data_IF_044923793137
#
_entry.id   IF_044923793137
#
_cell.length_a   1.000
_cell.length_b   1.000
_cell.length_c   1.000
_cell.angle_alpha   90.00
_cell.angle_beta   90.00
_cell.angle_gamma   90.00
#
_symmetry.space_group_name_H-M   'P 1'
#
loop_
_entity.id
_entity.type
_entity.pdbx_description
1 polymer ?
#
# COMPACT_ATOMS: atom_id res chain seq x y z
N UNK A 1 3.96 -14.41 -4.71
CA UNK A 1 3.36 -15.35 -4.60
C UNK A 1 2.04 -15.01 -5.94
N UNK A 2 2.70 -15.80 -6.90
CA UNK A 2 1.60 -16.39 -8.16
C UNK A 2 1.42 -17.66 -8.15
N UNK A 3 0.22 -17.93 -7.56
CA UNK A 3 -0.13 -19.43 -7.98
C UNK A 3 -0.61 -19.95 -9.88
N UNK A 4 -0.55 -20.38 -10.05
CA UNK A 4 -0.35 -20.89 -11.99
C UNK A 4 -2.36 -21.07 -12.08
N UNK A 5 -3.35 -20.72 -10.53
CA UNK A 5 -4.72 -21.32 -11.06
C UNK A 5 -5.86 -20.18 -10.07
N UNK A 6 -5.23 -18.71 -9.21
CA UNK A 6 -6.02 -17.95 -8.78
C UNK A 6 -5.32 -17.27 -7.68
N UNK A 7 -5.95 -16.54 -7.15
CA UNK A 7 -5.31 -15.68 -5.72
C UNK A 7 -4.89 -17.09 -5.01
N UNK A 8 -3.73 -16.90 -3.77
CA UNK A 8 -3.16 -18.06 -3.12
C UNK A 8 -3.96 -18.02 -1.89
N UNK A 9 -4.62 -18.96 -1.56
CA UNK A 9 -5.20 -19.26 0.02
C UNK A 9 -5.39 -18.56 1.22
N UNK A 10 -5.54 -18.43 2.41
CA UNK A 10 -4.96 -17.68 3.55
C UNK A 10 -3.73 -18.56 3.71
N UNK A 11 -4.28 -19.60 4.05
CA UNK A 11 -2.46 -20.29 4.58
C UNK A 11 -1.46 -20.02 4.31
N UNK A 12 -2.09 -20.55 2.54
CA UNK A 12 -0.42 -20.05 1.87
C UNK A 12 0.34 -18.49 1.90
N UNK A 13 -0.50 -17.70 1.87
CA UNK A 13 -0.19 -16.19 2.58
C UNK A 13 0.46 -16.12 3.96
N UNK A 14 -0.20 -16.49 5.11
CA UNK A 14 -0.18 -16.91 6.18
C UNK A 14 1.39 -17.49 6.40
N UNK A 15 1.82 -18.55 5.65
CA UNK A 15 3.30 -19.18 5.48
C UNK A 15 4.08 -18.14 5.68
N UNK A 16 3.99 -17.39 4.31
CA UNK A 16 5.07 -16.76 3.63
C UNK A 16 5.12 -15.60 4.47
N UNK A 17 3.71 -15.09 5.00
CA UNK A 17 4.16 -13.66 5.87
C UNK A 17 4.45 -13.84 7.37
N UNK A 18 4.42 -15.49 8.19
CA UNK A 18 5.07 -15.86 8.71
C UNK A 18 6.81 -15.97 9.13
N UNK A 19 6.59 -16.43 7.46
CA UNK A 19 8.67 -16.29 7.30
C UNK A 19 9.34 -15.49 7.43
N UNK A 20 8.20 -14.64 6.88
CA UNK A 20 9.04 -13.05 6.59
C UNK A 20 8.93 -12.11 7.73
N UNK A 21 7.97 -12.49 8.77
CA UNK A 21 7.99 -12.01 9.98
C UNK A 21 9.13 -12.45 11.11
N UNK A 22 9.20 -13.70 10.39
CA UNK A 22 10.07 -14.50 11.53
C UNK A 22 11.83 -14.13 11.27
N UNK A 23 12.08 -13.94 10.31
CA UNK A 23 13.51 -13.31 9.74
C UNK A 23 13.76 -11.85 9.93
N UNK A 24 12.27 -11.04 9.90
CA UNK A 24 13.01 -9.68 10.70
C UNK A 24 12.91 -9.44 11.79
N UNK A 25 12.51 -10.38 12.42
CA UNK A 25 12.18 -10.75 14.12
C UNK A 25 11.68 -8.97 14.50
N UNK A 26 12.43 -8.20 15.42
CA UNK A 26 12.16 -7.34 16.61
C UNK A 26 11.93 -5.93 14.70
N UNK A 27 12.55 -5.92 14.29
CA UNK A 27 12.86 -5.06 12.88
C UNK A 27 11.34 -4.80 12.14
N UNK A 28 10.78 -3.69 11.72
CA UNK A 28 9.57 -3.47 11.34
C UNK A 28 9.24 -3.99 9.57
N UNK A 29 8.39 -4.96 9.53
CA UNK A 29 8.09 -5.43 8.46
C UNK A 29 7.04 -5.03 7.61
N UNK A 30 6.87 -3.91 6.28
CA UNK A 30 6.16 -3.56 6.44
C UNK A 30 5.48 -4.25 4.92
N UNK A 31 4.07 -5.02 4.98
CA UNK A 31 3.83 -5.45 3.90
C UNK A 31 2.44 -4.64 3.47
N UNK A 32 3.12 -4.21 1.94
CA UNK A 32 1.56 -3.57 1.03
C UNK A 32 0.23 -4.57 0.63
N UNK A 33 -0.68 -4.35 1.11
CA UNK A 33 -1.73 -4.84 0.34
C UNK A 33 -1.95 -5.40 -0.86
N UNK A 34 -2.70 -5.92 -1.52
CA UNK A 34 -2.43 -6.68 -2.76
C UNK A 34 -2.57 -5.12 -3.75
N UNK A 35 -1.67 -4.68 -4.57
CA UNK A 35 -1.76 -3.62 -5.69
C UNK A 35 -1.47 -4.40 -7.16
N UNK A 36 -2.90 -4.67 -7.99
CA UNK A 36 -2.74 -5.03 -8.98
C UNK A 36 -3.77 -4.26 -9.91
N UNK A 37 -3.98 -4.47 -10.96
CA UNK A 37 -4.49 -3.98 -12.09
C UNK A 37 -3.49 -2.85 -12.66
N UNK A 38 -3.77 -1.84 -13.90
CA UNK A 38 -2.73 -0.70 -14.17
C UNK A 38 -1.91 -1.63 -14.96
N UNK A 39 -0.73 -2.16 -15.26
CA UNK A 39 0.51 -2.56 -15.79
C UNK A 39 0.36 -3.88 -15.24
N UNK A 40 -0.04 -4.51 -14.17
CA UNK A 40 -0.25 -5.21 -13.61
C UNK A 40 -1.06 -6.53 -13.54
N UNK A 41 -1.18 -6.89 -14.86
CA UNK A 41 -2.07 -7.97 -15.32
C UNK A 41 -2.00 -9.19 -14.72
N UNK A 42 -3.12 -9.81 -14.28
CA UNK A 42 -3.20 -11.42 -13.75
C UNK A 42 -3.59 -12.38 -14.84
N UNK A 43 -2.82 -13.46 -14.80
CA UNK A 43 -3.40 -14.22 -15.87
C UNK A 43 -4.98 -14.93 -15.72
N UNK A 44 -5.62 -15.05 -14.82
CA UNK A 44 -6.81 -15.54 -14.06
C UNK A 44 -7.95 -14.65 -14.18
N UNK A 45 -7.17 -12.88 -14.14
CA UNK A 45 -8.84 -11.61 -13.55
C UNK A 45 -8.41 -11.33 -15.04
N UNK A 46 -9.73 -10.95 -15.63
CA UNK A 46 -10.10 -10.16 -16.76
C UNK A 46 -10.61 -8.46 -15.56
N UNK A 47 -9.43 -7.93 -16.17
CA UNK A 47 -9.80 -6.71 -15.96
C UNK A 47 -10.72 -5.76 -16.83
N UNK A 48 -11.29 -6.27 -17.80
CA UNK A 48 -11.94 -5.28 -19.12
C UNK A 48 -10.74 -4.75 -19.92
N UNK A 49 -11.72 -4.00 -20.65
CA UNK A 49 -10.91 -2.85 -21.40
C UNK A 49 -10.53 -1.32 -20.40
N UNK A 50 -9.88 -0.95 -20.21
CA UNK A 50 -10.08 0.29 -19.43
C UNK A 50 -8.60 1.10 -20.56
N UNK A 51 -9.52 2.37 -20.50
CA UNK A 51 -9.17 3.90 -21.43
C UNK A 51 -7.39 4.14 -21.29
N UNK A 52 -7.73 3.99 -19.48
CA UNK A 52 -6.86 4.48 -18.75
C UNK A 52 -6.06 3.89 -17.56
N UNK A 53 -5.19 2.61 -17.35
CA UNK A 53 -5.43 1.72 -16.84
C UNK A 53 -5.08 2.44 -15.25
N UNK A 54 -3.91 2.60 -15.21
CA UNK A 54 -3.20 3.52 -14.15
C UNK A 54 -3.90 4.21 -13.57
N UNK A 55 -5.18 5.28 -14.23
CA UNK A 55 -6.26 5.71 -12.92
C UNK A 55 -7.53 4.89 -13.09
N UNK A 56 -7.10 3.78 -13.34
CA UNK A 56 -8.81 2.64 -13.67
C UNK A 56 -8.93 1.83 -12.11
N UNK A 57 -9.51 0.57 -11.96
CA UNK A 57 -9.64 -0.09 -11.15
C UNK A 57 -8.10 -1.10 -10.86
N UNK A 58 -7.37 -0.70 -9.57
CA UNK A 58 -6.45 -1.19 -9.39
C UNK A 58 -6.72 -0.47 -7.82
N UNK A 59 -5.16 -1.31 -7.09
CA UNK A 59 -5.14 -1.90 -5.73
C UNK A 59 -5.81 -1.69 -4.85
N UNK A 60 -5.87 -0.42 -4.05
CA UNK A 60 -7.75 -0.42 -2.77
C UNK A 60 -8.52 -0.04 -3.80
N UNK A 61 -8.83 -0.14 -4.63
CA UNK A 61 -10.07 0.06 -5.99
C UNK A 61 -10.29 -1.34 -5.85
N UNK A 62 -9.38 -2.62 -6.39
CA UNK A 62 -9.79 -3.60 -6.10
C UNK A 62 -10.31 -4.42 -5.11
N UNK A 63 -9.04 -4.35 -4.13
CA UNK A 63 -9.02 -5.17 -2.86
C UNK A 63 -10.58 -4.47 -2.16
N UNK A 64 -11.16 -3.34 -2.05
CA UNK A 64 -12.20 -2.71 -1.17
C UNK A 64 -13.71 -3.17 -2.02
N UNK A 65 -13.91 -3.75 -3.76
CA UNK A 65 -14.59 -4.29 -4.27
C UNK A 65 -14.96 -5.56 -4.56
N UNK A 66 -13.88 -6.61 -3.84
CA UNK A 66 -13.09 -7.83 -3.96
C UNK A 66 -12.77 -8.18 -2.81
N UNK A 67 -14.23 -8.11 -1.76
CA UNK A 67 -14.09 -8.19 -0.50
C UNK A 67 -13.47 -9.58 -0.04
N UNK A 68 -13.57 -10.77 -0.50
CA UNK A 68 -13.19 -11.97 -0.28
C UNK A 68 -11.85 -12.31 -0.51
N UNK A 69 -11.01 -11.96 -1.34
CA UNK A 69 -9.89 -11.73 -1.96
C UNK A 69 -8.70 -10.66 -0.92
N UNK A 70 -9.68 -9.71 -0.61
CA UNK A 70 -9.00 -8.66 0.35
C UNK A 70 -9.06 -9.66 1.58
N UNK A 71 -10.50 -9.97 2.12
CA UNK A 71 -10.06 -10.48 3.72
C UNK A 71 -9.25 -11.13 3.19
N UNK A 72 -8.80 -12.08 2.82
CA UNK A 72 -8.57 -13.75 3.17
C UNK A 72 -7.02 -13.07 3.17
N UNK A 73 -6.39 -11.91 2.25
CA UNK A 73 -4.97 -11.46 2.30
C UNK A 73 -4.80 -10.85 3.97
N UNK A 74 -6.41 -9.58 3.98
CA UNK A 74 -6.01 -9.17 5.90
C UNK A 74 -6.01 -10.47 7.20
N UNK A 75 -6.81 -11.59 6.95
CA UNK A 75 -6.77 -12.46 7.88
C UNK A 75 -5.38 -13.12 8.10
N UNK A 76 -4.48 -13.49 6.63
CA UNK A 76 -3.72 -13.96 6.85
C UNK A 76 -2.50 -13.13 7.18
N UNK A 77 -2.69 -11.80 7.39
CA UNK A 77 -1.35 -10.93 7.15
C UNK A 77 -1.73 -10.50 9.15
N UNK A 78 -3.06 -10.62 9.29
CA UNK A 78 -3.26 -10.67 11.11
C UNK A 78 -2.83 -11.72 11.69
N UNK A 79 -3.09 -13.20 11.05
CA UNK A 79 -2.44 -14.12 11.84
C UNK A 79 -0.90 -14.30 12.04
N UNK A 80 -0.70 -13.91 10.48
CA UNK A 80 1.13 -13.89 11.11
C UNK A 80 1.81 -12.65 11.76
N UNK A 81 0.85 -11.57 12.50
CA UNK A 81 1.66 -10.74 13.15
C UNK A 81 1.93 -10.76 14.25
N UNK A 82 1.78 -12.16 14.94
CA UNK A 82 2.27 -12.46 16.17
C UNK A 82 3.72 -12.85 16.05
N UNK A 83 4.23 -13.00 15.08
CA UNK A 83 5.60 -13.74 14.82
C UNK A 83 6.63 -12.46 14.28
N UNK A 84 6.09 -11.33 14.50
CA UNK A 84 7.21 -10.40 14.24
C UNK A 84 6.79 -8.98 14.07
N UNK A 85 7.42 -8.33 13.93
CA UNK A 85 6.95 -6.47 14.08
C UNK A 85 6.01 -6.21 12.99
N UNK A 86 5.37 -7.05 12.52
CA UNK A 86 4.13 -6.75 11.06
C UNK A 86 3.70 -5.62 11.07
N UNK A 87 3.77 -4.84 9.97
CA UNK A 87 2.60 -3.67 9.40
C UNK A 87 2.06 -3.26 8.73
N UNK A 88 0.55 -3.37 8.18
CA UNK A 88 0.12 -3.16 7.18
C UNK A 88 -0.11 -1.94 6.52
N UNK A 89 0.49 -1.87 4.75
CA UNK A 89 0.15 -0.05 3.98
C UNK A 89 -0.88 -1.04 3.48
N UNK A 90 -1.72 0.26 3.03
CA UNK A 90 -2.79 0.28 1.82
C UNK A 90 -2.14 1.16 0.67
N UNK A 91 -2.24 0.70 -0.75
CA UNK A 91 -1.66 1.10 -1.82
C UNK A 91 -2.43 2.39 -2.32
N UNK A 92 -2.62 3.38 -3.06
CA UNK A 92 -3.17 3.82 -3.95
C UNK A 92 -4.47 5.03 -3.04
N UNK A 93 -4.39 4.88 -2.04
CA UNK A 93 -5.29 5.62 -1.04
C UNK A 93 -5.34 6.73 -1.97
N UNK A 94 -6.59 7.46 -2.11
CA UNK A 94 -6.80 8.87 -2.44
C UNK A 94 -7.71 10.05 -1.73
N UNK A 95 -8.36 9.12 -0.49
CA UNK A 95 -9.07 9.83 0.65
C UNK A 95 -9.34 9.35 1.80
N UNK A 96 -9.71 9.94 2.85
CA UNK A 96 -9.65 9.72 4.13
C UNK A 96 -10.68 8.42 4.64
N UNK A 97 -11.58 8.78 3.60
CA UNK A 97 -13.16 7.75 3.18
C UNK A 97 -12.49 6.35 2.86
N UNK A 98 -11.55 6.13 1.91
CA UNK A 98 -11.08 5.13 1.63
C UNK A 98 -9.91 4.16 2.68
N UNK A 99 -9.34 5.01 3.61
CA UNK A 99 -8.61 4.27 4.29
C UNK A 99 -9.39 4.10 5.73
N UNK A 100 -10.58 4.37 5.68
CA UNK A 100 -11.06 4.02 6.86
C UNK A 100 -12.20 3.09 6.87
N UNK A 101 -12.76 2.52 5.42
CA UNK A 101 -13.30 1.42 5.07
C UNK A 101 -11.82 0.21 4.66
N UNK A 102 -10.79 0.25 4.59
CA UNK A 102 -9.74 -0.52 4.49
C UNK A 102 -9.37 -0.69 5.87
N UNK A 103 -9.78 0.33 6.65
CA UNK A 103 -9.50 -0.20 8.47
C UNK A 103 -10.77 -1.11 8.73
N UNK A 104 -11.74 -0.21 8.40
CA UNK A 104 -13.11 -1.34 8.48
C UNK A 104 -13.08 -2.51 8.50
N UNK A 105 -12.16 -3.31 7.16
CA UNK A 105 -12.21 -4.13 6.92
C UNK A 105 -11.40 -5.39 7.87
N UNK A 106 -10.14 -4.26 8.38
CA UNK A 106 -9.08 -4.96 8.78
C UNK A 106 -9.85 -5.47 10.39
N UNK A 107 -11.12 -4.29 10.86
CA UNK A 107 -11.52 -4.65 12.13
C UNK A 107 -12.36 -5.94 12.12
N UNK A 108 -13.09 -6.53 10.54
CA UNK A 108 -13.93 -7.37 10.68
C UNK A 108 -13.03 -8.53 10.81
N UNK A 109 -12.39 -8.28 9.84
CA UNK A 109 -11.32 -9.66 10.17
C UNK A 109 -10.86 -9.73 11.54
N UNK A 110 -10.63 -9.16 12.33
CA UNK A 110 -9.98 -9.22 13.92
C UNK A 110 -11.68 -9.41 14.62
N UNK A 111 -12.21 -9.35 14.40
CA UNK A 111 -13.63 -9.72 15.05
C UNK A 111 -14.08 -11.21 14.51
N UNK A 112 -13.38 -11.87 13.24
CA UNK A 112 -13.78 -12.77 13.11
C UNK A 112 -12.67 -14.04 13.48
N UNK A 113 -11.33 -13.36 13.92
CA UNK A 113 -10.25 -14.13 14.42
C UNK A 113 -10.54 -14.29 16.06
N UNK A 114 -11.17 -13.41 16.33
CA UNK A 114 -11.43 -13.36 17.72
C UNK A 114 -12.71 -14.68 18.05
N UNK A 115 -13.77 -14.48 17.11
CA UNK A 115 -14.72 -15.45 17.43
C UNK A 115 -14.22 -16.96 17.09
N UNK A 116 -12.96 -16.80 16.35
CA UNK A 116 -12.35 -18.00 16.27
C UNK A 116 -10.86 -18.69 16.91
N UNK A 117 -10.89 -17.84 17.78
CA UNK A 117 -9.75 -18.22 18.88
C UNK A 117 -8.05 -18.33 18.64
N UNK A 118 -7.69 -17.64 17.11
CA UNK A 118 -7.20 -17.33 16.12
C UNK A 118 -6.32 -16.04 16.94
N UNK A 119 -5.11 -16.52 17.22
CA UNK A 119 -4.11 -15.41 17.92
C UNK A 119 -3.87 -14.45 17.21
N UNK A 120 -3.72 -13.17 17.30
CA UNK A 120 -3.39 -12.05 15.81
C UNK A 120 -2.53 -10.87 16.96
N UNK A 121 -2.12 -9.96 16.62
CA UNK A 121 -1.85 -8.82 16.77
C UNK A 121 -2.62 -7.45 16.78
N UNK A 122 -3.49 -7.32 18.26
CA UNK A 122 -4.41 -6.43 18.21
C UNK A 122 -4.05 -4.69 17.89
N UNK A 123 -3.17 -5.00 18.39
CA UNK A 123 -2.32 -3.48 17.97
C UNK A 123 -1.42 -3.30 16.75
N UNK A 124 -1.67 -4.12 16.05
CA UNK A 124 -0.70 -4.09 14.39
C UNK A 124 -1.31 -2.62 13.82
N UNK A 125 -0.13 -1.90 13.16
CA UNK A 125 -0.24 -0.27 13.04
C UNK A 125 -0.52 -0.97 11.25
N UNK A 126 -1.35 0.22 10.79
CA UNK A 126 -1.78 0.47 9.46
C UNK A 126 -1.09 1.43 8.90
N UNK A 127 -0.60 2.01 8.12
CA UNK A 127 -0.26 2.66 7.17
C UNK A 127 -1.02 3.22 5.76
N UNK A 128 -0.34 4.30 5.26
CA UNK A 128 -0.96 4.69 3.70
C UNK A 128 0.41 5.02 3.19
N UNK A 129 0.39 4.43 1.88
CA UNK A 129 1.50 4.71 0.57
C UNK A 129 0.68 5.67 0.17
N UNK A 130 1.59 6.80 -0.06
CA UNK A 130 1.33 8.49 -0.04
C UNK A 130 1.88 8.39 -1.26
N UNK A 131 1.37 7.98 -2.73
CA UNK A 131 1.50 7.88 -4.08
C UNK A 131 0.55 8.35 -5.18
N UNK A 132 -0.48 9.19 -4.70
CA UNK A 132 -1.67 9.87 -5.20
C UNK A 132 -1.43 11.45 -4.83
N UNK A 133 -1.19 12.57 -6.00
CA UNK A 133 -1.53 13.96 -5.26
C UNK A 133 -2.76 13.90 -4.27
N UNK A 134 -3.86 13.73 -4.52
CA UNK A 134 -4.86 13.21 -3.63
C UNK A 134 -4.75 13.37 -2.10
N UNK A 135 -3.91 12.08 -2.33
CA UNK A 135 -3.36 11.65 -0.71
C UNK A 135 -2.76 12.63 -0.31
N UNK A 136 -1.41 13.57 -1.60
CA UNK A 136 -0.67 14.49 -0.91
C UNK A 136 -1.54 15.44 0.26
N UNK A 137 -2.31 15.68 -0.53
CA UNK A 137 -3.15 17.34 -0.35
C UNK A 137 -4.17 17.30 0.61
N UNK A 138 -4.44 15.73 1.51
CA UNK A 138 -5.30 15.63 2.68
C UNK A 138 -4.09 14.08 3.62
N UNK A 139 -2.89 14.63 3.54
CA UNK A 139 -1.69 13.68 4.17
C UNK A 139 -2.19 14.31 5.51
N UNK A 140 -2.46 15.24 6.32
CA UNK A 140 -2.49 16.14 7.45
C UNK A 140 -3.95 15.28 8.13
N UNK A 141 -5.11 15.09 7.30
CA UNK A 141 -6.06 14.05 7.58
C UNK A 141 -5.87 12.80 7.69
N UNK A 142 -5.08 12.38 7.15
CA UNK A 142 -4.58 10.82 7.17
C UNK A 142 -3.60 10.42 7.81
N UNK A 143 -2.84 11.21 7.98
CA UNK A 143 -2.22 11.39 9.44
C UNK A 143 -2.49 11.44 10.52
N UNK A 144 -3.40 11.94 11.05
CA UNK A 144 -4.14 11.98 11.78
C UNK A 144 -4.87 10.44 12.42
N UNK A 145 -4.87 9.45 11.48
CA UNK A 145 -5.75 8.16 11.47
C UNK A 145 -4.68 7.24 10.91
N UNK A 146 -4.01 7.34 10.47
CA UNK A 146 -3.07 6.46 10.15
C UNK A 146 -1.73 5.95 11.20
N UNK A 147 -1.16 5.48 10.97
CA UNK A 147 0.46 4.90 11.85
C UNK A 147 1.40 5.61 11.57
N UNK A 148 1.71 5.48 10.10
CA UNK A 148 2.96 5.73 9.56
C UNK A 148 2.62 6.18 8.04
N UNK A 149 3.54 6.58 7.10
CA UNK A 149 3.78 6.75 5.98
C UNK A 149 4.76 6.19 5.00
N UNK A 150 4.59 6.00 3.59
CA UNK A 150 5.50 4.96 2.83
C UNK A 150 5.26 6.19 1.80
N UNK A 151 6.18 6.91 0.95
CA UNK A 151 6.03 7.67 -0.06
C UNK A 151 6.60 6.86 -1.03
N UNK A 152 5.46 6.52 -2.40
CA UNK A 152 5.59 5.88 -3.69
C UNK A 152 6.10 6.36 -4.49
N UNK A 153 7.05 7.15 -4.79
CA UNK A 153 7.80 7.61 -5.74
C UNK A 153 7.27 7.37 -7.14
N UNK A 154 7.86 6.18 -7.37
CA UNK A 154 7.44 6.27 -8.83
C UNK A 154 6.38 6.24 -9.40
N UNK A 155 5.19 5.68 -8.10
CA UNK A 155 3.38 6.23 -8.37
C UNK A 155 3.41 7.86 -8.46
N UNK A 156 3.76 8.26 -7.54
CA UNK A 156 3.53 9.51 -6.94
C UNK A 156 3.45 10.89 -8.21
N UNK A 157 5.43 10.15 -8.97
CA UNK A 157 6.27 10.63 -9.62
C UNK A 157 5.08 10.97 -11.14
N UNK A 158 4.41 9.72 -11.53
CA UNK A 158 3.79 9.52 -12.64
C UNK A 158 2.23 10.33 -12.61
N UNK A 159 1.55 10.67 -11.65
CA UNK A 159 0.07 10.67 -11.03
C UNK A 159 0.85 12.90 -11.17
N UNK A 160 1.69 12.97 -10.31
CA UNK A 160 1.56 14.67 -10.43
C UNK A 160 2.57 15.00 -11.54
N UNK A 161 3.20 14.17 -12.28
CA UNK A 161 3.73 15.00 -13.91
C UNK A 161 2.50 14.49 -14.75
N UNK A 162 2.08 14.17 -14.40
CA UNK A 162 0.26 13.98 -15.50
C UNK A 162 1.30 12.64 -16.81
N UNK A 163 1.87 11.94 -16.63
CA UNK A 163 2.97 11.21 -17.96
C UNK A 163 3.05 9.77 -17.67
N UNK A 164 2.88 9.21 -18.60
CA UNK A 164 2.58 7.35 -18.67
C UNK A 164 4.03 7.11 -18.33
N UNK A 165 4.63 6.70 -16.93
CA UNK A 165 6.02 5.76 -17.19
C UNK A 165 6.16 4.65 -17.95
N UNK A 166 5.20 4.68 -18.21
CA UNK A 166 5.38 3.05 -19.53
C UNK A 166 5.16 3.65 -21.05
N UNK A 167 5.10 4.46 -21.15
CA UNK A 167 4.92 5.09 -22.46
C UNK A 167 5.71 6.24 -23.03
N UNK A 168 7.42 5.12 -23.25
CA UNK A 168 8.66 5.59 -24.04
C UNK A 168 8.64 7.07 -24.90
N UNK A 169 7.40 7.71 -25.15
CA UNK A 169 7.22 9.10 -25.29
C UNK A 169 7.16 9.94 -24.52
N UNK A 170 6.48 10.01 -23.52
CA UNK A 170 6.29 10.76 -22.19
C UNK A 170 7.13 10.71 -21.24
N UNK A 171 7.78 8.97 -21.14
CA UNK A 171 8.06 8.66 -20.35
C UNK A 171 9.49 9.50 -19.23
N UNK A 172 10.16 10.12 -20.34
CA UNK A 172 11.53 11.08 -19.84
C UNK A 172 10.56 12.53 -19.04
N UNK A 173 9.43 12.77 -18.67
CA UNK A 173 8.60 13.74 -17.97
C UNK A 173 8.27 12.95 -16.75
N UNK A 174 8.54 11.94 -16.47
CA UNK A 174 8.62 11.34 -15.04
C UNK A 174 9.77 11.56 -13.89
N UNK A 175 10.48 13.07 -14.14
CA UNK A 175 11.77 13.34 -13.25
C UNK A 175 10.94 12.70 -12.00
N UNK A 176 11.89 12.62 -10.92
CA UNK A 176 11.28 12.33 -9.53
C UNK A 176 11.69 13.61 -8.77
N UNK A 177 13.11 14.15 -9.56
CA UNK A 177 13.43 15.35 -8.80
C UNK A 177 13.12 16.86 -9.20
N UNK A 178 12.11 16.66 -10.18
CA UNK A 178 10.91 17.91 -10.43
C UNK A 178 10.64 18.30 -9.17
N UNK A 179 10.52 19.34 -9.19
CA UNK A 179 10.02 20.89 -7.97
C UNK A 179 8.64 20.07 -7.45
N UNK A 180 7.54 19.52 -8.64
CA UNK A 180 6.04 19.32 -8.21
C UNK A 180 5.92 17.85 -7.51
N UNK A 181 6.94 17.28 -7.80
CA UNK A 181 7.69 15.71 -7.05
C UNK A 181 8.11 16.36 -5.70
N UNK A 182 8.98 17.19 -5.69
CA UNK A 182 9.64 17.04 -4.52
C UNK A 182 8.84 18.23 -3.29
N UNK A 183 7.63 18.61 -4.15
CA UNK A 183 6.84 19.61 -3.28
C UNK A 183 5.95 18.66 -2.42
N UNK A 184 5.66 17.65 -3.48
CA UNK A 184 4.42 16.67 -3.12
C UNK A 184 4.92 15.75 -1.51
N UNK A 185 6.38 15.26 -2.03
CA UNK A 185 7.12 14.67 -0.98
C UNK A 185 7.13 15.40 0.40
N UNK A 186 7.97 17.01 -0.09
CA UNK A 186 7.76 17.56 1.42
C UNK A 186 6.46 18.28 2.11
N UNK A 187 5.14 17.94 1.37
CA UNK A 187 4.24 18.28 1.71
C UNK A 187 3.95 16.97 3.03
N UNK A 188 3.85 16.28 2.67
CA UNK A 188 3.96 14.71 2.95
C UNK A 188 4.52 14.13 4.14
N UNK A 189 5.71 14.53 4.37
CA UNK A 189 7.00 14.71 5.75
C UNK A 189 6.45 16.17 6.70
N UNK A 190 6.11 17.16 6.22
CA UNK A 190 5.58 18.26 6.91
C UNK A 190 3.89 17.24 7.59
N UNK A 191 3.35 16.89 6.79
CA UNK A 191 1.72 16.66 7.45
C UNK A 191 2.54 15.28 8.47
N UNK A 192 3.50 14.58 8.30
CA UNK A 192 3.39 13.24 9.26
C UNK A 192 4.65 13.94 10.17
N UNK A 193 5.46 14.44 10.09
CA UNK A 193 5.70 15.40 11.36
C UNK A 193 5.14 16.41 12.64
N UNK A 194 4.15 16.60 11.49
CA UNK A 194 3.27 16.97 12.64
C UNK A 194 2.37 16.60 13.06
N UNK A 195 1.79 15.47 13.31
CA UNK A 195 1.10 14.28 13.69
C UNK A 195 2.26 13.47 14.69
N UNK A 196 3.01 13.69 14.49
CA UNK A 196 4.03 12.78 15.19
C UNK A 196 3.71 10.93 14.44
N UNK A 197 4.06 11.23 13.36
CA UNK A 197 4.17 9.49 12.88
C UNK A 197 5.42 9.39 11.99
N UNK A 198 5.48 8.05 11.58
CA UNK A 198 6.77 7.78 10.66
C UNK A 198 6.39 7.79 9.41
N UNK A 199 7.37 8.46 8.74
CA UNK A 199 7.23 8.97 7.29
C UNK A 199 8.65 7.90 6.61
N UNK A 200 8.35 7.10 5.82
CA UNK A 200 9.52 6.83 4.77
C UNK A 200 9.63 6.89 3.61
N UNK A 201 10.12 6.33 2.60
CA UNK A 201 10.36 6.43 1.37
C UNK A 201 10.81 4.78 0.45
N UNK A 202 9.79 4.84 -0.16
CA UNK A 202 9.51 3.50 -1.23
C UNK A 202 9.67 4.18 -2.65
N UNK A 203 10.12 2.62 -3.22
CA UNK A 203 10.31 3.50 -4.90
C UNK A 203 12.16 3.59 -5.16
N UNK A 204 12.17 3.37 -6.58
CA UNK A 204 13.37 3.89 -7.28
C UNK A 204 14.34 4.67 -6.42
N UNK A 205 13.55 5.89 -6.27
CA UNK A 205 13.94 6.91 -5.65
C UNK A 205 14.95 6.79 -4.30
N UNK A 206 14.22 5.70 -3.72
CA UNK A 206 14.98 5.96 -2.09
C UNK A 206 15.99 4.57 -1.98
N UNK A 207 15.95 4.62 -3.30
CA UNK A 207 17.74 3.74 -3.72
C UNK A 207 18.85 5.11 -4.61
N UNK A 208 18.44 6.02 -4.59
CA UNK A 208 18.91 6.77 -5.50
C UNK A 208 20.09 7.38 -4.30
N UNK A 209 21.56 7.78 -4.59
CA UNK A 209 22.80 8.57 -3.63
C UNK A 209 22.14 10.28 -3.81
N UNK A 210 21.68 10.62 -5.42
CA UNK A 210 20.77 12.49 -4.84
C UNK A 210 19.54 12.13 -3.99
N UNK A 211 19.27 11.56 -4.02
CA UNK A 211 17.74 11.29 -3.00
C UNK A 211 18.24 11.84 -1.61
N UNK A 212 19.08 11.04 -1.23
CA UNK A 212 19.65 11.18 0.14
C UNK A 212 20.48 12.19 0.75
N UNK A 213 21.23 12.90 -0.14
CA UNK A 213 21.91 14.17 -0.14
C UNK A 213 21.24 15.31 0.52
#
# INVERSE_FOLDING_TARGET
MQSRGGFPDEQTQFEAYRHAAELCGERPLVIRTLDIGGDKALPYMDFGHEENPFLGWRAIRVSLSMQDVFRTQLRALLRASVFGNLRIMFPMITSVGEFRRAEAAVRECMAELDAEKAAYNPGIELGVMIETPAAVMVADLLAAEARFFSIGTNDLTQYVMAADRGNPRVAHLCDPFDTAVRRSVAMTLAAARSAGIEAGMCGELAADPEATA
#
